data_IF_029045261886
#
_entry.id   IF_029045261886
#
_cell.length_a   1.000
_cell.length_b   1.000
_cell.length_c   1.000
_cell.angle_alpha   90.00
_cell.angle_beta   90.00
_cell.angle_gamma   90.00
#
_symmetry.space_group_name_H-M   'P 1'
#
loop_
_entity.id
_entity.type
_entity.pdbx_description
1 polymer ?
#
# COMPACT_ATOMS: atom_id res chain seq x y z
N UNK A 1 -56.77 48.65 42.61
CA UNK A 1 -55.42 48.16 43.42
C UNK A 1 -55.00 46.95 42.55
N UNK A 2 -53.68 47.05 41.76
CA UNK A 2 -52.57 47.04 42.34
C UNK A 2 -52.28 45.19 42.49
N UNK A 3 -51.40 45.12 41.41
CA UNK A 3 -50.86 44.19 41.95
C UNK A 3 -50.44 42.99 42.38
N UNK A 4 -49.77 41.62 41.75
CA UNK A 4 -48.54 41.86 41.13
C UNK A 4 -48.43 40.30 40.72
N UNK A 5 -48.36 39.85 39.49
CA UNK A 5 -48.75 38.46 38.72
C UNK A 5 -47.11 37.62 39.26
N UNK A 6 -47.08 36.44 39.32
CA UNK A 6 -46.14 35.89 39.66
C UNK A 6 -44.81 35.60 38.92
N UNK A 7 -43.43 36.12 39.02
CA UNK A 7 -42.49 36.31 38.12
C UNK A 7 -42.10 34.07 37.80
N UNK A 8 -42.41 34.21 36.58
CA UNK A 8 -41.76 32.90 35.95
C UNK A 8 -40.54 33.13 35.70
N UNK A 9 -39.81 31.86 36.17
CA UNK A 9 -38.09 31.46 36.21
C UNK A 9 -37.94 31.06 34.80
N UNK A 10 -37.35 31.96 33.54
CA UNK A 10 -36.99 31.22 32.32
C UNK A 10 -35.42 31.03 33.04
N UNK A 11 -35.16 29.58 32.97
CA UNK A 11 -34.19 29.16 32.34
C UNK A 11 -33.80 29.17 31.36
N UNK A 12 -32.45 30.48 31.09
CA UNK A 12 -31.71 30.36 29.95
C UNK A 12 -30.40 29.74 30.10
N UNK A 13 -30.36 28.11 29.83
CA UNK A 13 -29.06 27.61 29.64
C UNK A 13 -28.58 27.44 28.52
N UNK A 14 -27.54 27.93 27.50
CA UNK A 14 -26.61 28.18 26.62
C UNK A 14 -26.47 27.04 25.80
N UNK A 15 -26.64 27.25 24.52
CA UNK A 15 -26.38 26.64 23.09
C UNK A 15 -24.90 26.63 23.53
N UNK A 16 -24.42 25.38 23.36
CA UNK A 16 -22.44 25.13 22.84
C UNK A 16 -22.96 24.38 22.11
N UNK A 17 -22.54 24.55 20.25
CA UNK A 17 -22.11 24.47 19.46
C UNK A 17 -20.45 23.97 19.83
N UNK A 18 -20.64 22.41 20.00
CA UNK A 18 -19.31 21.26 19.25
C UNK A 18 -18.87 22.23 18.27
N UNK A 19 -17.78 22.83 18.40
CA UNK A 19 -16.36 23.26 17.33
C UNK A 19 -15.99 21.97 16.71
N UNK A 20 -16.04 22.01 15.35
CA UNK A 20 -15.69 20.49 14.39
C UNK A 20 -14.08 20.59 14.66
N UNK A 21 -13.42 19.48 14.96
CA UNK A 21 -11.83 19.14 14.85
C UNK A 21 -11.42 19.61 13.40
N UNK A 22 -10.47 20.71 13.33
CA UNK A 22 -9.83 21.33 12.61
C UNK A 22 -9.08 19.68 12.09
N UNK A 23 -9.29 19.71 10.51
CA UNK A 23 -7.56 18.60 9.87
C UNK A 23 -6.44 19.14 10.39
N UNK A 24 -5.63 18.04 10.44
CA UNK A 24 -3.97 18.37 11.27
C UNK A 24 -3.66 19.05 10.07
N UNK A 25 -3.13 20.16 10.36
CA UNK A 25 -1.93 21.14 9.56
C UNK A 25 -0.56 20.41 9.32
N UNK A 26 -0.53 20.85 7.71
CA UNK A 26 0.14 20.57 7.15
C UNK A 26 1.86 20.67 7.30
N UNK A 27 2.00 21.99 8.09
CA UNK A 27 3.19 22.92 8.01
C UNK A 27 3.62 22.68 9.60
N UNK A 28 3.51 21.09 10.35
CA UNK A 28 4.53 20.92 11.34
C UNK A 28 5.97 19.91 10.64
N UNK A 29 5.66 19.02 10.09
CA UNK A 29 6.41 17.92 9.76
C UNK A 29 7.64 18.47 8.90
N UNK A 30 8.00 19.40 8.11
CA UNK A 30 9.12 20.01 7.69
C UNK A 30 9.80 20.43 8.34
N UNK A 31 8.90 21.35 9.05
CA UNK A 31 10.04 22.14 10.01
C UNK A 31 11.23 20.88 11.08
N UNK A 32 10.31 20.09 11.24
CA UNK A 32 11.16 19.11 12.09
C UNK A 32 11.75 18.03 11.54
N UNK A 33 12.02 18.02 9.95
CA UNK A 33 12.89 17.22 9.20
C UNK A 33 14.06 18.00 9.27
N UNK A 34 13.93 19.45 9.93
CA UNK A 34 15.79 19.86 9.80
C UNK A 34 16.52 19.56 11.27
N UNK A 35 15.86 18.65 12.37
CA UNK A 35 16.23 17.90 13.30
C UNK A 35 16.54 16.54 13.43
N UNK A 36 16.77 15.90 11.83
CA UNK A 36 16.93 14.27 11.39
C UNK A 36 18.21 15.02 11.03
N UNK A 37 19.51 13.96 12.18
CA UNK A 37 20.60 13.72 11.88
C UNK A 37 21.17 12.52 12.15
N UNK A 38 21.36 11.91 11.15
CA UNK A 38 21.64 10.30 11.16
C UNK A 38 23.13 10.04 11.46
N UNK A 39 23.58 9.86 12.20
CA UNK A 39 25.11 9.66 12.56
C UNK A 39 25.97 8.39 11.54
N UNK A 40 27.13 8.73 11.45
CA UNK A 40 27.86 7.67 10.84
C UNK A 40 27.62 6.37 11.77
N UNK A 41 27.11 5.34 10.97
CA UNK A 41 26.89 3.97 11.02
C UNK A 41 27.99 3.75 11.53
N UNK A 42 28.38 3.51 12.68
CA UNK A 42 29.90 1.97 12.94
C UNK A 42 29.58 0.67 12.32
N UNK A 43 31.17 0.77 11.62
CA UNK A 43 31.40 -0.63 10.53
C UNK A 43 30.15 -2.16 11.29
N UNK A 44 30.05 -2.86 9.31
CA UNK A 44 28.94 -4.16 9.80
C UNK A 44 27.92 -3.90 9.43
N UNK A 45 27.35 -2.49 8.66
CA UNK A 45 26.28 -2.71 8.16
C UNK A 45 26.26 -3.17 6.37
N UNK A 46 25.78 -3.79 5.72
CA UNK A 46 25.52 -4.09 4.86
C UNK A 46 24.91 -3.02 3.24
N UNK A 47 25.81 -2.28 2.81
CA UNK A 47 25.98 -1.17 2.63
C UNK A 47 25.53 -1.60 0.93
N UNK A 48 24.66 -0.97 0.47
CA UNK A 48 23.90 -1.16 -1.50
C UNK A 48 24.68 0.01 -2.02
N UNK A 49 25.09 -0.11 -3.18
CA UNK A 49 24.92 1.14 -3.98
C UNK A 49 23.95 1.58 -4.55
N UNK A 50 23.97 3.14 -3.84
CA UNK A 50 23.08 4.44 -4.50
C UNK A 50 22.75 4.05 -5.62
N UNK A 51 21.01 4.34 -5.92
CA UNK A 51 20.88 4.52 -7.44
C UNK A 51 19.76 5.42 -6.92
N UNK A 52 19.66 6.39 -8.45
CA UNK A 52 18.37 7.65 -8.44
C UNK A 52 17.24 6.63 -8.83
N UNK A 53 15.82 6.33 -8.67
CA UNK A 53 14.47 5.90 -8.88
C UNK A 53 14.10 7.18 -9.65
N UNK A 54 13.36 6.74 -10.77
CA UNK A 54 12.02 7.55 -11.44
C UNK A 54 10.71 6.77 -10.48
N UNK A 55 9.91 8.23 -10.62
CA UNK A 55 8.77 8.35 -9.69
C UNK A 55 7.58 8.47 -10.67
N UNK A 56 6.96 8.33 -11.05
CA UNK A 56 5.35 8.21 -12.13
C UNK A 56 4.14 7.69 -10.94
N UNK A 57 3.61 8.37 -11.18
CA UNK A 57 1.55 8.52 -10.41
C UNK A 57 1.48 6.53 -11.03
N UNK A 58 0.83 6.53 -10.41
CA UNK A 58 0.08 5.04 -11.15
C UNK A 58 -1.18 5.37 -11.96
N UNK A 59 -1.93 6.16 -12.05
CA UNK A 59 -3.05 7.00 -12.93
C UNK A 59 -2.20 7.31 -14.16
N UNK A 60 -1.11 7.62 -14.43
CA UNK A 60 -0.49 7.73 -16.03
C UNK A 60 -0.20 7.12 -16.55
N UNK A 61 -0.19 5.20 -15.87
CA UNK A 61 -0.04 4.32 -16.65
C UNK A 61 -1.26 3.88 -17.06
N UNK A 62 -2.60 4.37 -16.66
CA UNK A 62 -3.88 3.66 -17.05
C UNK A 62 -4.66 4.29 -18.27
N UNK A 63 -3.44 4.68 -19.15
CA UNK A 63 -3.97 5.04 -20.28
C UNK A 63 -5.27 4.80 -21.12
N UNK A 64 -5.74 3.88 -20.48
CA UNK A 64 -6.87 3.37 -21.41
C UNK A 64 -8.03 2.95 -20.78
N UNK A 65 -8.73 3.15 -19.71
CA UNK A 65 -10.10 3.49 -18.82
C UNK A 65 -10.87 3.90 -19.87
N UNK A 66 -10.75 5.09 -20.58
CA UNK A 66 -11.69 5.41 -21.95
C UNK A 66 -11.70 4.55 -22.56
N UNK A 67 -10.66 3.66 -23.18
CA UNK A 67 -11.60 2.62 -24.16
C UNK A 67 -12.17 1.86 -23.88
N UNK A 68 -11.42 1.25 -22.80
CA UNK A 68 -12.63 -0.29 -21.63
C UNK A 68 -14.07 0.26 -21.86
N UNK A 69 -13.75 1.64 -21.03
CA UNK A 69 -15.26 1.97 -20.63
C UNK A 69 -16.52 2.46 -22.32
N UNK A 70 -15.36 3.04 -23.48
CA UNK A 70 -16.04 2.91 -24.51
C UNK A 70 -16.28 1.37 -25.34
N UNK A 71 -15.48 0.57 -25.72
CA UNK A 71 -15.73 -0.93 -25.60
C UNK A 71 -17.05 -1.60 -24.57
N UNK A 72 -17.32 -1.43 -23.71
CA UNK A 72 -17.98 -1.74 -22.87
C UNK A 72 -19.53 -1.39 -23.72
N UNK A 73 -19.54 0.23 -23.66
CA UNK A 73 -20.75 0.85 -24.23
C UNK A 73 -21.14 0.18 -25.33
N UNK A 74 -20.30 0.23 -26.41
CA UNK A 74 -20.54 -0.57 -27.59
C UNK A 74 -20.91 -1.72 -27.80
N UNK A 75 -20.29 -2.75 -26.74
CA UNK A 75 -20.94 -4.10 -26.66
C UNK A 75 -22.68 -3.94 -25.89
N UNK A 76 -22.68 -2.98 -24.94
CA UNK A 76 -24.01 -2.94 -24.09
C UNK A 76 -25.25 -2.42 -25.64
N UNK A 77 -24.74 -1.58 -26.40
CA UNK A 77 -25.57 -0.81 -27.28
C UNK A 77 -25.99 -2.36 -28.60
N UNK A 78 -24.96 -2.90 -29.02
CA UNK A 78 -25.02 -3.65 -29.92
C UNK A 78 -26.11 -5.00 -29.69
N UNK A 79 -26.00 -5.26 -28.06
CA UNK A 79 -26.61 -6.11 -27.73
C UNK A 79 -28.40 -6.04 -27.18
N UNK A 80 -28.62 -4.83 -27.02
CA UNK A 80 -29.96 -4.04 -27.26
C UNK A 80 -30.15 -4.16 -28.66
N UNK A 81 -29.43 -3.60 -29.63
CA UNK A 81 -30.12 -3.76 -30.91
C UNK A 81 -29.86 -5.08 -31.16
N UNK A 82 -29.58 -5.57 -31.36
CA UNK A 82 -29.70 -7.34 -31.92
C UNK A 82 -30.52 -8.52 -30.74
N UNK A 83 -30.87 -7.93 -29.67
CA UNK A 83 -31.12 -8.88 -29.05
C UNK A 83 -30.75 -10.35 -28.49
N UNK A 84 -29.01 -9.98 -28.87
CA UNK A 84 -28.13 -11.47 -28.74
C UNK A 84 -27.36 -10.78 -27.76
N UNK A 85 -27.46 -11.74 -26.50
CA UNK A 85 -26.41 -11.24 -25.37
C UNK A 85 -25.08 -11.95 -25.60
N UNK A 86 -24.88 -10.80 -25.56
CA UNK A 86 -22.97 -11.10 -26.40
C UNK A 86 -22.25 -11.38 -25.33
N UNK A 87 -22.48 -13.08 -24.54
CA UNK A 87 -21.47 -12.95 -23.58
C UNK A 87 -19.93 -12.76 -23.44
N UNK A 88 -19.69 -11.61 -22.64
CA UNK A 88 -18.12 -11.63 -22.45
C UNK A 88 -17.28 -12.38 -23.53
N UNK A 89 -16.68 -12.12 -25.04
CA UNK A 89 -16.21 -13.19 -25.34
C UNK A 89 -14.69 -12.95 -24.62
N UNK A 90 -14.55 -13.48 -23.14
CA UNK A 90 -12.85 -14.34 -23.30
C UNK A 90 -13.00 -15.06 -24.45
N UNK A 91 -11.90 -15.12 -25.31
CA UNK A 91 -11.93 -15.80 -26.61
C UNK A 91 -12.08 -16.83 -26.46
N UNK A 92 -12.82 -17.21 -27.55
CA UNK A 92 -13.75 -18.51 -27.71
C UNK A 92 -13.73 -18.55 -29.82
N UNK A 93 -12.57 -19.22 -29.97
CA UNK A 93 -12.27 -18.88 -31.15
C UNK A 93 -10.82 -19.82 -31.68
N UNK A 94 -10.79 -21.09 -31.40
CA UNK A 94 -9.36 -22.02 -31.82
C UNK A 94 -9.67 -23.12 -30.67
N UNK A 95 -10.18 -24.26 -30.97
CA UNK A 95 -9.80 -25.51 -30.66
C UNK A 95 -10.51 -26.03 -29.02
N UNK A 96 -10.87 -27.37 -28.99
CA UNK A 96 -11.02 -27.87 -27.62
C UNK A 96 -9.57 -28.09 -26.89
N UNK A 97 -9.07 -27.03 -26.15
CA UNK A 97 -8.43 -27.17 -25.60
C UNK A 97 -8.99 -26.76 -24.03
N UNK A 98 -9.62 -27.99 -23.29
CA UNK A 98 -9.76 -28.65 -22.50
C UNK A 98 -8.77 -27.83 -21.50
N UNK A 99 -9.22 -26.97 -21.23
CA UNK A 99 -8.71 -25.76 -20.07
C UNK A 99 -8.56 -26.68 -18.90
N UNK A 100 -7.56 -26.89 -18.16
CA UNK A 100 -7.08 -28.56 -17.22
C UNK A 100 -7.53 -26.30 -16.36
N UNK A 101 -8.93 -26.45 -15.47
CA UNK A 101 -9.24 -26.88 -14.57
C UNK A 101 -8.45 -27.30 -13.35
N UNK A 102 -7.09 -26.78 -13.74
CA UNK A 102 -5.89 -27.64 -12.20
C UNK A 102 -6.52 -26.78 -10.89
N UNK A 103 -7.61 -26.95 -9.97
CA UNK A 103 -8.18 -26.20 -8.97
C UNK A 103 -6.48 -25.94 -8.78
N UNK A 104 -7.03 -24.42 -8.91
CA UNK A 104 -5.78 -22.92 -8.39
C UNK A 104 -5.48 -23.56 -7.11
N UNK A 105 -4.07 -23.92 -6.87
CA UNK A 105 -3.48 -24.30 -5.53
C UNK A 105 -3.89 -22.89 -5.09
N UNK A 106 -3.34 -23.19 -3.34
CA UNK A 106 -4.57 -22.33 -2.48
C UNK A 106 -3.85 -20.81 -2.49
N UNK A 107 -2.32 -20.36 -3.74
CA UNK A 107 -1.96 -19.06 -3.38
C UNK A 107 -2.45 -18.27 -4.76
N UNK A 108 -3.21 -18.96 -5.89
CA UNK A 108 -3.01 -18.49 -7.21
C UNK A 108 -4.08 -17.34 -7.35
N UNK A 109 -5.21 -17.04 -6.80
CA UNK A 109 -5.94 -15.61 -6.55
C UNK A 109 -5.01 -14.49 -6.31
N UNK A 110 -4.00 -14.85 -5.18
CA UNK A 110 -3.54 -13.49 -4.44
C UNK A 110 -2.34 -13.39 -5.59
N UNK A 111 -1.83 -14.29 -6.34
CA UNK A 111 -0.86 -14.44 -7.06
C UNK A 111 -1.23 -13.52 -8.91
N UNK A 112 -2.54 -14.10 -8.83
CA UNK A 112 -3.05 -13.73 -9.74
C UNK A 112 -2.89 -12.20 -9.27
N UNK A 113 -3.53 -12.12 -8.36
CA UNK A 113 -4.00 -10.11 -8.27
C UNK A 113 -2.52 -9.18 -8.29
N UNK A 114 -1.64 -10.26 -7.99
CA UNK A 114 -0.07 -9.40 -7.67
C UNK A 114 0.01 -9.44 -9.12
N UNK A 115 0.14 -10.46 -10.11
CA UNK A 115 0.46 -10.18 -11.51
C UNK A 115 -0.18 -9.59 -12.16
N UNK A 116 -1.63 -9.22 -11.87
CA UNK A 116 -2.43 -8.31 -12.68
C UNK A 116 -2.57 -6.39 -12.60
N UNK A 117 -2.08 -6.73 -11.12
CA UNK A 117 -1.48 -5.35 -10.51
C UNK A 117 -0.33 -4.68 -11.42
N UNK A 118 0.58 -5.33 -11.13
CA UNK A 118 2.05 -4.96 -11.45
C UNK A 118 2.61 -4.93 -12.77
N UNK A 119 1.33 -5.64 -13.56
CA UNK A 119 1.49 -5.95 -15.46
C UNK A 119 1.68 -5.13 -16.13
N UNK A 120 0.98 -3.48 -15.46
CA UNK A 120 1.44 -2.65 -16.10
C UNK A 120 2.69 -1.75 -16.10
N UNK A 121 3.63 -1.92 -14.91
CA UNK A 121 4.82 -2.02 -14.70
C UNK A 121 5.55 -3.24 -14.30
N UNK A 122 5.80 -4.10 -14.89
CA UNK A 122 6.76 -5.11 -14.56
C UNK A 122 8.12 -4.84 -13.85
N UNK A 123 8.44 -4.18 -13.87
CA UNK A 123 9.76 -3.51 -13.60
C UNK A 123 9.94 -2.69 -12.53
N UNK A 124 8.96 -2.36 -11.53
CA UNK A 124 8.42 -1.53 -10.62
C UNK A 124 9.27 -1.82 -9.15
N UNK A 125 10.13 -1.35 -8.45
CA UNK A 125 11.13 -2.02 -7.59
C UNK A 125 10.42 -1.38 -6.41
N UNK A 126 9.53 0.00 -5.91
CA UNK A 126 8.94 0.05 -4.92
C UNK A 126 7.34 0.91 -5.82
N UNK A 127 6.34 0.24 -4.84
CA UNK A 127 5.41 1.11 -4.26
C UNK A 127 4.75 1.43 -3.10
N UNK A 128 4.34 2.98 -3.51
CA UNK A 128 4.30 3.95 -2.92
C UNK A 128 2.79 4.15 -2.27
N UNK A 129 2.01 3.63 -1.27
CA UNK A 129 0.76 3.74 -0.72
C UNK A 129 -0.16 3.76 0.48
N UNK A 130 0.29 5.11 1.23
CA UNK A 130 0.42 5.59 3.00
C UNK A 130 -0.89 5.03 3.46
N UNK A 131 -1.50 4.33 3.90
CA UNK A 131 -3.03 4.04 4.54
C UNK A 131 -3.49 3.29 3.21
N UNK A 132 -3.21 2.58 2.29
CA UNK A 132 -3.47 2.08 1.05
C UNK A 132 -3.53 0.63 1.11
N UNK A 133 -4.34 -0.11 0.32
CA UNK A 133 -4.09 -1.91 0.90
C UNK A 133 -2.84 -2.03 -0.10
N UNK A 134 -2.58 -2.91 0.66
CA UNK A 134 -1.29 -3.97 0.48
C UNK A 134 -1.55 -4.79 -0.31
N UNK A 135 -0.55 -5.28 -1.49
CA UNK A 135 -0.28 -6.34 -2.47
C UNK A 135 0.50 -7.38 -2.06
N UNK A 136 -0.46 -8.75 -1.81
CA UNK A 136 0.14 -9.77 -1.09
C UNK A 136 0.26 -10.61 -2.03
N UNK A 137 1.62 -11.45 -2.30
CA UNK A 137 2.22 -12.22 -3.38
C UNK A 137 1.06 -13.75 -2.55
N UNK A 138 1.32 -13.88 -1.87
CA UNK A 138 0.45 -15.48 -1.01
C UNK A 138 -0.50 -14.98 -0.28
N UNK A 139 -1.24 -16.22 0.56
CA UNK A 139 -2.28 -15.59 1.34
C UNK A 139 -1.65 -15.03 2.31
N UNK A 140 -2.15 -13.96 2.73
CA UNK A 140 -1.92 -13.18 4.06
C UNK A 140 -2.04 -13.85 5.43
N UNK A 141 -0.87 -13.73 6.18
CA UNK A 141 -0.60 -14.24 7.73
C UNK A 141 -2.07 -14.19 8.52
N UNK A 142 -2.97 -14.92 9.08
CA UNK A 142 -4.01 -14.61 9.65
C UNK A 142 -4.04 -13.21 10.46
N UNK A 143 -4.75 -12.11 10.82
CA UNK A 143 -4.77 -11.28 11.78
C UNK A 143 -3.31 -10.23 10.95
N UNK A 144 -2.83 -9.62 10.15
CA UNK A 144 -2.11 -8.93 9.98
C UNK A 144 -2.05 -7.81 10.50
N UNK A 145 -3.43 -7.30 10.59
CA UNK A 145 -3.24 -5.73 11.39
C UNK A 145 -3.36 -6.38 12.94
N UNK A 146 -3.17 -7.69 13.72
CA UNK A 146 -2.51 -7.76 15.25
C UNK A 146 -1.15 -7.61 14.51
N UNK A 147 -0.49 -8.30 14.11
CA UNK A 147 0.88 -8.72 14.08
C UNK A 147 2.02 -7.61 13.77
N UNK A 148 1.35 -6.43 13.60
CA UNK A 148 2.07 -5.15 13.33
C UNK A 148 1.58 -4.90 14.52
N UNK A 149 3.05 -4.54 15.39
CA UNK A 149 3.28 -3.89 16.36
C UNK A 149 2.97 -2.25 16.16
N UNK A 150 2.73 -1.50 17.92
CA UNK A 150 2.83 -0.22 17.92
C UNK A 150 4.47 0.21 17.69
N UNK A 151 4.20 2.01 17.22
CA UNK A 151 5.31 2.43 16.86
C UNK A 151 6.47 2.41 18.24
N UNK A 152 7.47 2.21 18.64
CA UNK A 152 8.32 1.38 19.65
C UNK A 152 8.47 3.53 20.45
N UNK A 153 8.71 4.17 19.50
CA UNK A 153 9.07 5.75 20.30
C UNK A 153 7.83 6.70 20.77
N UNK A 154 6.88 5.94 19.92
CA UNK A 154 5.86 6.69 20.82
C UNK A 154 4.07 6.19 21.27
N UNK A 155 4.59 4.81 21.10
CA UNK A 155 3.50 3.60 21.20
C UNK A 155 2.16 3.80 20.15
N UNK A 156 2.01 4.43 19.36
CA UNK A 156 0.85 4.70 18.03
C UNK A 156 0.77 3.65 17.43
N UNK A 157 -0.47 3.17 16.59
CA UNK A 157 -0.56 2.60 15.69
C UNK A 157 0.23 3.19 14.35
N UNK A 158 0.66 1.56 13.56
CA UNK A 158 1.70 1.90 12.73
C UNK A 158 0.31 1.77 11.24
N UNK A 159 0.58 2.40 10.17
CA UNK A 159 -0.53 1.94 8.86
C UNK A 159 0.94 1.20 7.56
N UNK A 160 0.23 0.64 6.81
CA UNK A 160 0.75 0.66 5.36
C UNK A 160 1.73 1.80 4.86
N UNK A 161 2.87 1.76 4.35
CA UNK A 161 3.27 3.18 3.90
C UNK A 161 3.45 2.78 2.01
N UNK A 162 4.58 1.49 2.36
CA UNK A 162 4.87 1.58 0.97
C UNK A 162 5.51 -0.44 1.01
N UNK A 163 5.36 -0.38 0.09
CA UNK A 163 5.60 -2.45 -0.78
C UNK A 163 7.49 -1.89 -1.61
N UNK A 164 8.24 -3.04 -1.04
CA UNK A 164 9.37 -2.91 -1.95
C UNK A 164 8.49 -4.12 -2.77
N UNK A 165 8.90 -4.55 -4.28
CA UNK A 165 8.79 -5.27 -5.25
C UNK A 165 10.19 -5.96 -5.70
N UNK A 166 9.64 -7.46 -5.98
CA UNK A 166 10.64 -8.17 -6.58
C UNK A 166 11.74 -8.05 -7.32
N UNK A 167 11.31 -6.87 -8.23
CA UNK A 167 12.29 -6.86 -9.13
C UNK A 167 13.33 -5.61 -8.87
N UNK A 168 13.46 -5.56 -7.19
CA UNK A 168 14.40 -4.40 -6.81
C UNK A 168 15.38 -5.70 -5.92
N UNK A 169 15.25 -6.96 -6.02
CA UNK A 169 16.60 -7.67 -5.25
C UNK A 169 17.43 -7.69 -6.77
N UNK A 170 17.42 -7.63 -8.01
CA UNK A 170 18.34 -7.49 -9.07
C UNK A 170 19.36 -6.43 -9.19
N UNK A 171 18.71 -5.46 -8.67
CA UNK A 171 19.24 -3.95 -8.55
C UNK A 171 19.89 -3.77 -7.38
N UNK A 172 19.90 -4.38 -6.34
CA UNK A 172 20.73 -4.55 -5.26
C UNK A 172 22.02 -4.95 -5.21
N UNK A 173 23.23 -4.00 -5.38
CA UNK A 173 24.59 -4.51 -5.29
C UNK A 173 25.27 -4.23 -4.26
N UNK A 174 26.36 -5.47 -3.35
CA UNK A 174 26.68 -4.38 -2.56
C UNK A 174 28.00 -4.36 -2.66
N UNK A 175 28.22 -2.76 -2.03
CA UNK A 175 29.54 -2.38 -2.19
C UNK A 175 30.88 -2.98 -1.65
N UNK A 176 30.69 -3.65 -1.39
CA UNK A 176 31.90 -4.34 -0.56
C UNK A 176 32.38 -6.01 -1.52
N UNK A 177 31.73 -5.76 -2.28
CA UNK A 177 32.42 -7.06 -3.50
C UNK A 177 32.08 -8.41 -2.95
N UNK A 178 31.72 -8.76 -1.25
CA UNK A 178 32.01 -9.73 -0.96
C UNK A 178 30.93 -10.91 -1.54
N UNK A 179 31.18 -12.48 -1.53
CA UNK A 179 29.93 -12.98 -2.02
C UNK A 179 29.46 -13.66 -0.49
N UNK A 180 29.03 -13.18 -0.31
CA UNK A 180 28.00 -12.77 0.90
C UNK A 180 26.62 -12.55 0.55
N UNK A 181 25.48 -13.91 1.35
CA UNK A 181 24.17 -13.50 1.28
C UNK A 181 23.35 -12.87 0.61
N UNK A 182 23.03 -14.08 -0.60
CA UNK A 182 22.12 -13.49 -2.15
C UNK A 182 20.71 -13.22 -1.09
N UNK A 183 20.40 -11.92 -1.24
CA UNK A 183 19.06 -11.36 -0.67
C UNK A 183 17.92 -12.12 -1.60
N UNK A 184 17.33 -12.36 -1.25
CA UNK A 184 15.94 -12.85 -1.67
C UNK A 184 14.70 -12.40 -1.05
N UNK A 185 13.87 -11.64 -1.83
CA UNK A 185 12.21 -11.95 -1.01
C UNK A 185 11.54 -11.61 -2.79
N UNK A 186 10.15 -11.89 -2.27
CA UNK A 186 9.05 -12.00 -3.34
C UNK A 186 8.36 -10.55 -2.62
N UNK A 187 8.04 -10.10 -1.68
CA UNK A 187 8.04 -8.49 -1.73
C UNK A 187 7.88 -8.44 0.13
N UNK A 188 8.43 -7.16 0.10
CA UNK A 188 8.27 -6.86 1.72
C UNK A 188 7.53 -5.79 1.62
N UNK A 189 6.34 -5.66 2.52
CA UNK A 189 4.94 -4.15 3.01
C UNK A 189 6.23 -3.90 4.08
N UNK A 190 5.69 -2.31 4.34
CA UNK A 190 6.54 -1.78 4.84
C UNK A 190 5.31 -1.16 6.08
N UNK A 191 5.58 -1.03 6.98
CA UNK A 191 3.99 -0.50 8.39
C UNK A 191 5.45 0.68 9.15
N UNK A 192 4.66 2.19 9.19
CA UNK A 192 5.21 2.89 9.62
C UNK A 192 4.24 3.55 10.76
N UNK A 193 4.82 4.17 11.66
CA UNK A 193 3.65 5.04 12.16
C UNK A 193 2.91 5.79 11.65
N UNK A 194 1.69 6.12 12.26
CA UNK A 194 0.50 7.25 11.51
C UNK A 194 1.17 8.60 11.80
N UNK A 195 1.81 8.99 12.90
CA UNK A 195 2.17 10.15 13.29
C UNK A 195 3.80 10.44 12.87
N UNK A 196 4.64 9.52 11.75
CA UNK A 196 5.29 10.00 11.11
C UNK A 196 6.26 10.12 12.78
N UNK A 197 6.24 9.48 13.74
CA UNK A 197 7.08 9.44 14.69
C UNK A 197 8.57 9.26 14.70
N UNK A 198 10.04 10.08 15.26
CA UNK A 198 11.01 10.24 15.29
C UNK A 198 11.20 10.64 16.76
N UNK A 199 12.51 10.35 18.00
CA UNK A 199 12.94 10.67 19.12
C UNK A 199 13.69 12.00 18.41
N UNK A 200 13.20 13.60 18.95
CA UNK A 200 14.39 14.38 18.20
C UNK A 200 15.52 14.61 19.01
N UNK A 201 16.67 14.72 18.20
CA UNK A 201 18.42 14.92 18.53
C UNK A 201 18.53 13.10 18.29
N UNK A 202 17.96 11.99 18.06
CA UNK A 202 18.39 10.68 17.83
C UNK A 202 19.10 10.90 16.64
N UNK A 203 20.29 9.91 16.54
CA UNK A 203 21.37 9.81 15.27
C UNK A 203 21.04 8.44 15.13
N UNK A 204 19.86 7.85 15.58
CA UNK A 204 19.57 6.34 14.93
C UNK A 204 18.21 6.52 14.13
N UNK A 205 18.51 5.30 13.07
CA UNK A 205 17.00 5.16 12.27
C UNK A 205 16.12 4.79 13.27
N UNK A 206 14.52 4.74 13.16
CA UNK A 206 13.85 4.28 13.57
C UNK A 206 13.28 2.95 13.27
N UNK A 207 13.47 1.79 14.01
CA UNK A 207 12.63 0.73 13.29
C UNK A 207 11.61 0.81 13.23
N UNK A 208 10.97 0.23 11.70
CA UNK A 208 9.70 -0.05 11.60
C UNK A 208 9.57 -1.46 11.35
N UNK A 209 7.93 -1.76 11.40
CA UNK A 209 7.73 -2.97 11.03
C UNK A 209 7.23 -3.02 10.08
N UNK A 210 8.50 -4.26 9.31
CA UNK A 210 8.19 -5.10 7.76
C UNK A 210 7.86 -6.71 7.80
N UNK A 211 6.60 -6.66 7.00
CA UNK A 211 6.06 -8.04 6.54
C UNK A 211 6.23 -8.63 5.05
N UNK A 212 7.80 -9.90 5.34
CA UNK A 212 8.12 -10.40 4.02
C UNK A 212 7.33 -11.93 3.27
N UNK A 213 7.11 -11.58 2.51
CA UNK A 213 7.00 -12.82 1.58
C UNK A 213 7.81 -13.15 0.98
N UNK A 214 8.61 -14.23 1.10
CA UNK A 214 9.29 -15.38 0.08
C UNK A 214 8.88 -14.92 -1.09
N UNK A 215 9.30 -15.59 -2.18
CA UNK A 215 9.27 -15.74 -3.66
C UNK A 215 8.36 -17.12 -3.49
N UNK A 216 7.03 -17.80 -3.96
CA UNK A 216 6.39 -18.63 -3.81
C UNK A 216 7.22 -19.70 -4.40
N UNK A 217 7.91 -19.49 -5.38
CA UNK A 217 8.95 -20.86 -6.14
C UNK A 217 9.36 -20.80 -5.72
N UNK A 218 10.15 -20.66 -4.48
CA UNK A 218 11.43 -20.63 -3.90
C UNK A 218 11.22 -22.21 -3.30
N UNK A 219 10.04 -22.64 -2.32
CA UNK A 219 9.21 -24.06 -2.65
C UNK A 219 9.88 -25.10 -3.49
N UNK A 220 9.80 -24.79 -4.66
CA UNK A 220 9.64 -25.73 -5.65
C UNK A 220 11.72 -26.28 -6.32
N UNK A 221 12.17 -25.05 -5.62
CA UNK A 221 14.05 -25.52 -5.77
C UNK A 221 14.56 -25.96 -4.68
N UNK A 222 13.97 -26.42 -3.45
CA UNK A 222 13.98 -26.85 -2.20
C UNK A 222 14.28 -28.62 -2.59
#
# INVERSE_FOLDING_TARGET
>A
MKEQVPEEEEDVMKEQVQEEAAAPEAGGLSSRLQDLSLGESHDDLLVFRSFFISVVQESDLWGEEDELEHAQELLREYEGREGVTVRKLEGEGGGEEKYEKSRARHGDAFFSRFMKRISLCPQQILRYCRGGGTLFISEPPPHVAQVVSACGSCGGARTFELQLMPALVSLLQRTDGGAGVELEFGTVLVFTCVNSCWTAGSRSAVEEFCLVQTDPDQQLFN
#
